data_IF_977269209312
#
_entry.id   IF_977269209312
#
_cell.length_a   1.000
_cell.length_b   1.000
_cell.length_c   1.000
_cell.angle_alpha   90.00
_cell.angle_beta   90.00
_cell.angle_gamma   90.00
#
_symmetry.space_group_name_H-M   'P 1'
#
loop_
_entity.id
_entity.type
_entity.pdbx_description
1 polymer ?
#
# COMPACT_ATOMS: atom_id res chain seq x y z
N UNK A 1 45.16 11.16 11.97
CA UNK A 1 45.06 10.43 10.07
C UNK A 1 43.95 10.60 9.22
N UNK A 2 43.32 10.60 10.24
CA UNK A 2 41.77 10.52 9.41
C UNK A 2 41.47 11.74 8.89
N UNK A 3 41.49 12.98 9.70
CA UNK A 3 40.88 14.41 9.62
C UNK A 3 42.33 14.88 8.38
N UNK A 4 43.35 14.46 8.18
CA UNK A 4 43.57 14.84 7.27
C UNK A 4 44.07 13.92 5.69
N UNK A 5 43.49 12.87 5.90
CA UNK A 5 42.45 12.15 4.70
C UNK A 5 41.60 12.81 4.38
N UNK A 6 40.37 13.40 5.17
CA UNK A 6 39.17 14.06 4.53
C UNK A 6 39.79 15.31 3.89
N UNK A 7 40.55 16.36 4.07
CA UNK A 7 41.18 17.38 3.60
C UNK A 7 41.92 17.44 2.36
N UNK A 8 42.56 16.36 1.80
CA UNK A 8 43.43 15.78 0.74
C UNK A 8 42.70 14.72 -0.43
N UNK A 9 41.02 13.91 -0.10
CA UNK A 9 40.07 13.77 -0.66
C UNK A 9 39.32 14.33 -1.61
N UNK A 10 39.27 15.72 -1.64
CA UNK A 10 39.19 16.82 -2.42
C UNK A 10 39.43 17.27 -3.43
N UNK A 11 41.06 16.94 -3.44
CA UNK A 11 41.90 17.45 -4.38
C UNK A 11 42.56 16.92 -5.38
N UNK A 12 42.12 15.35 -5.35
CA UNK A 12 42.40 14.12 -6.38
C UNK A 12 41.18 13.83 -6.82
N UNK A 13 39.59 14.26 -6.87
CA UNK A 13 38.25 13.73 -7.23
C UNK A 13 38.27 14.90 -8.59
N UNK A 14 37.17 14.12 -9.62
CA UNK A 14 37.38 14.99 -11.24
C UNK A 14 36.18 16.30 -10.58
N UNK A 15 36.61 17.04 -10.84
CA UNK A 15 36.04 18.48 -11.36
C UNK A 15 34.51 18.81 -11.62
N UNK A 16 34.04 17.67 -11.65
CA UNK A 16 32.44 17.12 -11.76
C UNK A 16 31.32 16.25 -11.00
N UNK A 17 31.19 15.96 -10.33
CA UNK A 17 30.67 14.95 -9.38
C UNK A 17 31.87 14.74 -8.78
N UNK A 18 31.73 14.47 -7.48
CA UNK A 18 32.61 14.00 -6.00
C UNK A 18 31.64 14.00 -5.12
N UNK A 19 32.11 13.36 -3.68
CA UNK A 19 31.46 12.98 -2.86
C UNK A 19 30.71 13.97 -1.90
N UNK A 20 31.04 15.00 -1.98
CA UNK A 20 31.09 16.51 -1.18
C UNK A 20 29.29 17.27 -2.15
N UNK A 21 29.38 16.42 -3.47
CA UNK A 21 28.37 17.58 -4.27
C UNK A 21 27.64 16.67 -5.27
N UNK A 22 27.71 15.06 -4.96
CA UNK A 22 26.99 14.27 -5.33
C UNK A 22 25.63 14.48 -5.86
N UNK A 23 24.86 15.38 -4.75
CA UNK A 23 23.46 15.67 -4.68
C UNK A 23 23.16 17.05 -5.56
N UNK A 24 24.14 17.40 -6.44
CA UNK A 24 23.91 18.91 -7.04
C UNK A 24 23.32 18.47 -8.52
N UNK A 25 22.32 18.87 -8.96
CA UNK A 25 21.38 19.31 -10.08
C UNK A 25 20.47 17.93 -9.39
N UNK A 26 20.47 17.36 -8.71
CA UNK A 26 19.30 16.16 -8.39
C UNK A 26 17.72 17.21 -8.15
N UNK A 27 16.95 16.89 -8.94
CA UNK A 27 15.30 17.52 -8.52
C UNK A 27 14.85 17.05 -7.02
N UNK A 28 14.21 18.00 -5.93
CA UNK A 28 13.96 17.79 -5.06
C UNK A 28 12.72 16.23 -4.99
N UNK A 29 12.42 15.49 -4.11
CA UNK A 29 11.74 14.23 -4.55
C UNK A 29 10.18 14.47 -4.58
N UNK A 30 9.38 15.63 -4.11
CA UNK A 30 8.08 15.73 -4.69
C UNK A 30 7.81 15.86 -6.42
N UNK A 31 9.15 16.70 -6.92
CA UNK A 31 9.29 17.26 -8.06
C UNK A 31 9.75 15.81 -9.21
N UNK A 32 10.34 15.02 -8.71
CA UNK A 32 10.68 14.17 -9.43
C UNK A 32 9.91 12.70 -9.17
N UNK A 33 8.86 13.03 -7.98
CA UNK A 33 7.78 12.14 -6.92
C UNK A 33 8.56 10.94 -6.69
N UNK A 34 9.74 10.93 -6.36
CA UNK A 34 10.40 10.14 -5.44
C UNK A 34 11.37 8.92 -6.45
N UNK A 35 11.00 9.09 -7.79
CA UNK A 35 11.65 7.72 -8.71
C UNK A 35 12.96 8.44 -9.08
N UNK A 36 13.46 7.45 -9.62
CA UNK A 36 15.28 7.30 -10.15
C UNK A 36 15.43 8.04 -11.30
N UNK A 37 13.89 8.38 -12.10
CA UNK A 37 13.95 9.56 -13.02
C UNK A 37 14.70 10.23 -12.74
N UNK A 38 15.69 11.09 -14.16
CA UNK A 38 16.33 12.49 -13.37
C UNK A 38 15.24 13.73 -14.59
N UNK A 39 14.26 13.93 -14.09
CA UNK A 39 13.17 14.84 -14.51
C UNK A 39 12.55 15.74 -13.40
N UNK A 40 12.47 16.84 -13.70
CA UNK A 40 11.48 17.72 -12.28
C UNK A 40 9.96 18.17 -13.41
N UNK A 41 9.35 17.87 -12.92
CA UNK A 41 7.72 17.64 -12.72
C UNK A 41 6.47 18.93 -12.15
N UNK A 42 5.71 19.01 -12.28
CA UNK A 42 5.22 19.89 -11.34
C UNK A 42 3.52 18.47 -11.18
N UNK A 43 3.41 17.40 -11.24
CA UNK A 43 2.63 16.57 -11.43
C UNK A 43 2.15 15.91 -9.98
N UNK A 44 3.12 16.18 -9.06
CA UNK A 44 2.43 15.79 -7.71
C UNK A 44 1.56 17.05 -7.32
N UNK A 45 2.65 18.57 -7.18
CA UNK A 45 1.72 19.58 -7.08
C UNK A 45 0.43 19.42 -7.56
N UNK A 46 -0.31 19.76 -8.89
CA UNK A 46 -1.09 19.72 -9.68
C UNK A 46 -1.90 18.41 -9.43
N UNK A 47 -1.71 17.33 -8.54
CA UNK A 47 -2.42 16.12 -8.40
C UNK A 47 -3.09 16.67 -7.17
N UNK A 48 -2.50 16.97 -6.05
CA UNK A 48 -2.74 17.37 -4.67
C UNK A 48 -3.68 18.71 -4.78
N UNK A 49 -3.55 19.35 -5.48
CA UNK A 49 -4.24 20.85 -5.73
C UNK A 49 -5.75 20.28 -6.44
N UNK A 50 -5.78 19.22 -7.49
CA UNK A 50 -7.01 18.68 -7.96
C UNK A 50 -7.22 17.84 -6.99
N UNK A 51 -7.07 17.28 -5.97
CA UNK A 51 -7.60 16.41 -4.86
C UNK A 51 -8.43 17.46 -3.93
N UNK A 52 -7.70 18.48 -3.61
CA UNK A 52 -8.02 19.69 -2.58
C UNK A 52 -9.26 20.55 -3.23
N UNK A 53 -9.42 20.72 -4.41
CA UNK A 53 -10.84 21.33 -5.24
C UNK A 53 -12.06 20.48 -5.69
N UNK A 54 -11.48 18.99 -5.76
CA UNK A 54 -12.58 18.43 -6.51
C UNK A 54 -12.92 16.65 -6.04
N UNK A 55 -12.57 16.61 -4.20
CA UNK A 55 -12.99 16.22 -3.59
C UNK A 55 -13.51 16.63 -2.07
N UNK A 56 -14.50 15.76 -1.27
CA UNK A 56 -14.71 16.45 -0.08
C UNK A 56 -13.73 16.81 0.56
N UNK A 57 -13.78 17.32 1.74
CA UNK A 57 -12.79 17.62 2.84
C UNK A 57 -12.43 16.51 3.85
N UNK A 58 -13.67 15.62 3.87
CA UNK A 58 -13.23 14.22 4.78
C UNK A 58 -13.02 12.96 3.97
N UNK A 59 -12.64 13.38 3.21
CA UNK A 59 -12.45 12.47 1.84
C UNK A 59 -11.26 11.44 2.39
N UNK A 60 -11.08 10.11 2.58
CA UNK A 60 -9.97 9.54 2.65
C UNK A 60 -9.32 8.69 1.53
N UNK A 61 -7.84 9.08 1.67
CA UNK A 61 -6.90 8.93 0.60
C UNK A 61 -5.93 7.54 0.92
N UNK A 62 -6.41 6.27 0.22
CA UNK A 62 -5.32 5.02 0.29
C UNK A 62 -4.35 5.58 -0.55
N UNK A 63 -3.04 5.84 0.02
CA UNK A 63 -1.58 5.32 -0.84
C UNK A 63 -0.52 5.13 -0.16
N UNK A 64 0.22 4.71 -0.84
CA UNK A 64 1.71 4.00 0.02
C UNK A 64 1.54 4.93 0.73
N UNK A 65 2.78 4.67 2.00
CA UNK A 65 3.15 5.08 3.02
C UNK A 65 3.78 6.83 2.09
N UNK A 66 5.04 6.67 1.70
CA UNK A 66 6.10 7.02 0.79
C UNK A 66 5.38 8.79 0.78
N UNK A 67 3.69 8.68 0.33
CA UNK A 67 3.17 9.91 -0.25
C UNK A 67 2.31 10.47 0.89
N UNK A 68 2.14 9.98 2.09
CA UNK A 68 0.84 10.25 3.05
C UNK A 68 1.31 12.33 3.86
N UNK A 69 2.61 12.27 3.97
CA UNK A 69 2.52 13.75 4.08
C UNK A 69 2.16 14.53 3.19
N UNK A 70 2.75 14.14 1.86
CA UNK A 70 2.44 15.05 0.73
C UNK A 70 0.65 15.58 0.63
N UNK A 71 -0.07 14.40 0.68
CA UNK A 71 -1.53 14.01 0.72
C UNK A 71 -1.97 15.20 1.66
N UNK A 72 -1.64 14.57 2.98
CA UNK A 72 -2.58 15.64 4.37
C UNK A 72 -1.61 16.93 4.37
N UNK A 73 -0.79 17.77 3.84
CA UNK A 73 -0.22 18.72 3.95
C UNK A 73 -0.69 19.65 2.53
N UNK A 74 -0.32 19.09 1.35
CA UNK A 74 -0.89 19.89 -0.04
C UNK A 74 -2.38 19.50 -0.32
N UNK A 75 -3.20 18.38 -0.58
CA UNK A 75 -4.37 18.43 -0.53
C UNK A 75 -5.27 18.50 0.75
N UNK A 76 -4.86 18.69 1.83
CA UNK A 76 -5.20 18.24 3.25
C UNK A 76 -6.84 17.48 3.37
N UNK A 77 -5.99 16.60 2.81
CA UNK A 77 -6.93 15.57 2.86
C UNK A 77 -6.71 13.98 4.40
N UNK A 78 -7.44 13.32 4.55
CA UNK A 78 -7.65 11.90 5.25
C UNK A 78 -6.50 11.15 4.55
N UNK A 79 -4.98 10.98 4.97
CA UNK A 79 -4.04 9.48 4.54
C UNK A 79 -4.16 8.52 5.45
N UNK A 80 -4.36 7.09 4.98
CA UNK A 80 -4.72 6.07 5.57
C UNK A 80 -3.00 5.89 6.50
N UNK A 81 -1.77 5.92 5.60
CA UNK A 81 -0.50 5.77 6.09
C UNK A 81 0.30 7.00 5.86
N UNK A 82 0.98 7.31 6.28
CA UNK A 82 2.36 8.27 6.18
C UNK A 82 3.94 7.90 6.44
N UNK A 83 4.81 8.50 6.11
CA UNK A 83 6.19 8.30 6.02
C UNK A 83 6.59 8.02 7.24
N UNK A 84 6.08 8.45 8.70
CA UNK A 84 6.04 8.14 10.04
C UNK A 84 6.03 6.40 10.06
N UNK A 85 5.51 5.85 9.37
CA UNK A 85 5.49 4.31 9.33
C UNK A 85 5.15 3.59 11.32
N UNK A 86 4.43 4.50 11.91
CA UNK A 86 4.07 4.40 13.49
C UNK A 86 3.54 2.91 13.43
N UNK A 87 2.38 2.73 12.74
CA UNK A 87 1.26 1.64 12.55
C UNK A 87 1.54 0.29 11.87
N UNK A 88 2.24 -0.75 12.05
CA UNK A 88 2.69 -1.52 11.37
C UNK A 88 1.86 -2.53 10.60
N UNK A 89 0.64 -2.39 11.26
CA UNK A 89 -0.40 -2.99 11.21
C UNK A 89 -0.99 -2.59 10.01
N UNK A 90 -1.12 -1.25 10.00
CA UNK A 90 -1.57 -0.10 8.55
C UNK A 90 -0.80 -0.46 7.36
N UNK A 91 0.09 -0.67 7.28
CA UNK A 91 1.44 -0.90 5.97
C UNK A 91 1.18 -2.13 5.61
N UNK A 92 0.89 -3.16 6.80
CA UNK A 92 0.83 -4.60 6.45
C UNK A 92 -0.69 -4.98 5.56
N UNK A 93 -1.87 -4.18 6.14
CA UNK A 93 -3.11 -3.84 5.32
C UNK A 93 -3.11 -3.30 4.40
N UNK A 94 -2.06 -2.59 4.39
CA UNK A 94 -2.44 -1.44 2.54
C UNK A 94 -1.28 -2.57 1.43
N UNK A 95 -0.64 -3.06 1.82
CA UNK A 95 0.33 -4.14 1.31
C UNK A 95 -0.84 -5.50 0.79
N UNK A 96 -1.31 -6.30 1.65
CA UNK A 96 -2.20 -7.23 1.18
C UNK A 96 -3.34 -6.51 0.38
N UNK A 97 -4.00 -5.54 0.67
CA UNK A 97 -5.17 -4.92 -0.04
C UNK A 97 -4.01 -4.33 -1.41
N UNK A 98 -3.26 -3.91 -1.72
CA UNK A 98 -2.71 -3.92 -3.32
C UNK A 98 -2.21 -5.53 -3.97
N UNK A 99 -2.24 -6.21 -2.92
CA UNK A 99 -1.58 -7.86 -4.32
C UNK A 99 -3.35 -8.51 -3.99
N UNK A 100 -4.27 -7.83 -3.40
CA UNK A 100 -5.64 -9.08 -3.32
C UNK A 100 -6.05 -8.61 -4.67
N UNK A 101 -7.13 -8.96 -5.60
CA UNK A 101 -7.69 -8.91 -6.49
C UNK A 101 -8.50 -7.67 -6.17
N UNK A 102 -9.05 -7.23 -7.80
CA UNK A 102 -10.06 -6.18 -7.42
C UNK A 102 -11.01 -6.00 -6.78
N UNK A 103 -11.80 -7.09 -6.66
CA UNK A 103 -12.98 -7.71 -6.36
C UNK A 103 -12.71 -7.09 -4.90
N UNK A 104 -12.04 -8.02 -4.01
CA UNK A 104 -11.42 -8.06 -2.69
C UNK A 104 -11.13 -6.69 -2.13
N UNK A 105 -10.21 -6.63 -2.72
CA UNK A 105 -9.67 -5.55 -2.72
C UNK A 105 -10.62 -4.01 -2.45
N UNK A 106 -11.44 -3.67 -3.44
CA UNK A 106 -12.65 -3.09 -3.18
C UNK A 106 -13.52 -3.48 -1.93
N UNK A 107 -13.50 -4.72 -1.58
CA UNK A 107 -14.50 -5.09 -0.11
C UNK A 107 -13.93 -4.43 0.81
N UNK A 108 -12.11 -4.52 1.07
CA UNK A 108 -11.42 -4.24 2.18
C UNK A 108 -11.63 -2.86 1.93
N UNK A 109 -11.48 -1.59 0.58
CA UNK A 109 -11.62 -0.68 1.13
C UNK A 109 -12.82 0.27 0.94
N UNK A 110 -13.65 -0.26 1.14
CA UNK A 110 -15.09 0.59 0.95
C UNK A 110 -16.01 -0.21 2.52
N UNK A 111 -15.33 -1.64 3.22
CA UNK A 111 -15.84 -1.62 4.78
C UNK A 111 -15.28 -0.83 5.81
N UNK A 112 -16.25 -0.43 6.47
CA UNK A 112 -15.94 0.36 7.17
C UNK A 112 -14.55 0.11 8.17
N UNK A 113 -13.50 1.03 9.27
CA UNK A 113 -12.46 0.67 9.58
C UNK A 113 -12.71 -0.12 10.77
N UNK A 114 -13.52 0.07 11.60
CA UNK A 114 -14.26 -1.02 12.59
C UNK A 114 -14.54 -2.25 12.65
N UNK A 115 -14.96 -2.80 10.86
CA UNK A 115 -15.68 -3.65 10.79
C UNK A 115 -14.94 -4.91 10.13
N UNK A 116 -15.22 -6.13 10.18
CA UNK A 116 -14.29 -7.12 9.73
C UNK A 116 -14.19 -7.63 8.39
N UNK A 117 -13.13 -7.71 7.66
CA UNK A 117 -12.97 -7.40 6.05
C UNK A 117 -11.73 -8.62 6.06
N UNK A 118 -11.51 -9.59 6.74
CA UNK A 118 -10.70 -10.58 7.16
C UNK A 118 -10.44 -11.47 6.30
N UNK A 119 -11.75 -11.85 5.61
CA UNK A 119 -12.40 -13.15 4.82
C UNK A 119 -11.81 -12.77 3.26
N UNK A 120 -11.81 -11.07 3.40
CA UNK A 120 -11.10 -10.34 2.13
C UNK A 120 -9.73 -10.68 1.40
N UNK A 121 -8.88 -10.76 2.49
CA UNK A 121 -7.31 -11.11 2.48
C UNK A 121 -7.01 -12.53 1.50
N UNK A 122 -6.12 -12.41 0.52
CA UNK A 122 -5.87 -13.52 -0.15
C UNK A 122 -5.25 -15.01 1.16
N UNK A 123 -4.56 -14.20 2.01
CA UNK A 123 -3.98 -14.93 3.20
C UNK A 123 -4.27 -14.53 4.52
N UNK A 124 -4.61 -15.27 5.59
CA UNK A 124 -5.27 -14.85 6.97
C UNK A 124 -3.69 -13.79 7.25
N UNK A 125 -3.81 -12.55 7.45
CA UNK A 125 -3.00 -11.49 7.59
C UNK A 125 -2.45 -11.27 9.11
N UNK A 126 -2.22 -12.37 9.47
CA UNK A 126 -1.63 -12.42 10.54
C UNK A 126 -0.63 -13.25 10.73
N UNK A 127 0.71 -13.03 10.40
CA UNK A 127 1.73 -13.78 10.62
C UNK A 127 2.82 -14.46 11.76
N UNK A 128 2.23 -14.29 12.85
CA UNK A 128 2.26 -14.76 14.34
C UNK A 128 1.37 -15.45 14.51
N UNK A 129 0.16 -16.01 14.02
CA UNK A 129 -0.94 -16.75 14.38
C UNK A 129 -0.79 -18.13 13.53
N UNK A 130 -1.53 -18.98 14.04
CA UNK A 130 -2.05 -20.31 13.32
C UNK A 130 -3.59 -20.29 13.09
N UNK A 131 -4.06 -19.08 13.18
CA UNK A 131 -5.65 -19.53 12.43
C UNK A 131 -5.79 -18.88 11.29
N UNK A 132 -6.59 -19.13 10.61
CA UNK A 132 -6.67 -18.89 9.23
C UNK A 132 -8.28 -18.63 9.28
N UNK A 133 -8.82 -17.95 10.21
CA UNK A 133 -10.23 -17.53 10.04
C UNK A 133 -10.54 -16.37 11.53
N UNK A 134 -10.99 -15.71 11.46
CA UNK A 134 -11.69 -14.68 12.75
C UNK A 134 -12.11 -15.40 13.40
N UNK A 135 -12.63 -16.30 13.54
CA UNK A 135 -13.35 -17.40 14.85
C UNK A 135 -11.89 -18.10 15.40
N UNK A 136 -11.31 -18.41 14.85
CA UNK A 136 -9.85 -19.36 15.15
C UNK A 136 -9.01 -18.43 16.10
N UNK A 137 -9.17 -16.88 14.86
CA UNK A 137 -8.28 -16.43 16.16
C UNK A 137 -8.89 -15.35 16.98
N UNK A 138 -9.92 -15.27 17.53
CA UNK A 138 -10.53 -14.61 18.74
C UNK A 138 -10.12 -15.71 19.54
N UNK A 139 -10.50 -17.45 19.29
CA UNK A 139 -10.56 -17.83 20.61
C UNK A 139 -9.08 -17.93 21.09
N UNK A 140 -7.90 -18.14 20.14
CA UNK A 140 -6.51 -17.97 20.40
C UNK A 140 -6.38 -16.76 21.30
N UNK A 141 -6.76 -15.37 20.78
CA UNK A 141 -6.48 -14.16 21.30
C UNK A 141 -7.29 -14.69 23.02
N UNK A 142 -8.52 -15.19 23.35
CA UNK A 142 -9.26 -15.45 24.07
C UNK A 142 -8.46 -15.98 24.92
N UNK A 143 -7.93 -16.89 25.07
CA UNK A 143 -7.03 -18.31 25.43
C UNK A 143 -5.97 -17.71 25.87
N UNK A 144 -5.10 -16.97 25.10
CA UNK A 144 -4.47 -16.02 25.48
C UNK A 144 -4.17 -14.59 26.79
N UNK A 145 -5.80 -13.84 26.46
CA UNK A 145 -6.22 -13.14 27.41
C UNK A 145 -6.51 -13.86 29.04
N UNK A 146 -7.08 -15.14 28.83
CA UNK A 146 -7.46 -15.86 30.36
C UNK A 146 -6.06 -16.19 31.39
N UNK A 147 -5.10 -16.23 30.63
CA UNK A 147 -3.37 -16.53 31.46
C UNK A 147 -3.13 -15.33 31.79
N UNK A 148 -3.69 -14.53 31.48
CA UNK A 148 -2.68 -13.12 31.35
C UNK A 148 -3.28 -12.25 33.27
N UNK A 149 -2.38 -12.06 33.79
CA UNK A 149 -2.02 -10.83 35.26
C UNK A 149 -1.92 -9.42 35.06
N UNK A 150 -2.64 -8.78 34.32
CA UNK A 150 -2.55 -7.38 33.85
C UNK A 150 -2.62 -6.28 35.21
N UNK A 151 -3.33 -6.79 36.08
CA UNK A 151 -3.21 -5.92 37.59
C UNK A 151 -2.25 -6.42 38.81
N UNK A 152 -1.43 -7.62 38.58
CA UNK A 152 -0.68 -7.53 38.61
C UNK A 152 -0.98 -8.00 40.76
N UNK A 153 -2.27 -8.79 40.65
CA UNK A 153 -2.86 -9.21 41.80
C UNK A 153 -2.66 -10.82 41.64
N UNK A 154 -2.05 -11.25 41.67
CA UNK A 154 -1.58 -12.68 41.76
C UNK A 154 -2.84 -14.08 41.05
N UNK A 155 -3.86 -13.48 40.66
CA UNK A 155 -5.18 -13.92 39.77
C UNK A 155 -5.21 -13.76 38.04
N UNK A 156 -5.20 -14.54 37.39
CA UNK A 156 -5.17 -14.83 36.08
C UNK A 156 -6.82 -14.32 35.71
N UNK A 157 -6.38 -13.43 34.81
CA UNK A 157 -8.09 -12.67 34.29
C UNK A 157 -9.04 -14.28 33.90
N UNK A 158 -8.91 -15.07 34.19
CA UNK A 158 -9.97 -16.52 33.73
C UNK A 158 -10.34 -17.05 34.84
N UNK A 159 -9.79 -16.77 36.44
CA UNK A 159 -10.24 -16.68 37.43
C UNK A 159 -10.40 -15.90 37.99
N UNK A 160 -10.66 -14.74 37.35
CA UNK A 160 -11.30 -13.41 38.30
C UNK A 160 -12.82 -13.46 38.27
N UNK A 161 -13.54 -13.16 39.10
CA UNK A 161 -15.03 -12.97 39.20
C UNK A 161 -16.15 -11.83 39.88
N UNK A 162 -14.81 -10.93 40.89
CA UNK A 162 -15.29 -9.38 41.10
C UNK A 162 -14.46 -8.38 40.47
N UNK A 163 -13.44 -8.24 40.37
CA UNK A 163 -12.64 -7.34 39.73
C UNK A 163 -12.60 -6.69 38.44
N UNK A 164 -13.09 -5.41 38.45
CA UNK A 164 -13.27 -4.38 37.58
C UNK A 164 -12.05 -3.49 37.73
N UNK A 165 -10.78 -3.52 36.70
CA UNK A 165 -10.13 -2.67 36.60
C UNK A 165 -10.17 -1.20 36.99
N UNK A 166 -9.55 -0.89 38.10
CA UNK A 166 -9.81 0.75 39.12
C UNK A 166 -10.21 1.49 37.84
N UNK A 167 -11.18 2.12 37.89
CA UNK A 167 -11.35 3.43 36.93
C UNK A 167 -9.82 4.58 37.02
N UNK A 168 -9.60 4.67 35.72
CA UNK A 168 -8.40 5.07 35.20
C UNK A 168 -6.82 4.87 34.97
N UNK A 169 -7.05 2.98 35.31
CA UNK A 169 -5.99 2.33 34.92
C UNK A 169 -6.45 1.77 33.41
N UNK A 170 -5.08 3.01 32.91
CA UNK A 170 -5.10 2.18 31.04
C UNK A 170 -3.81 0.72 30.99
N UNK A 171 -4.83 0.04 31.04
CA UNK A 171 -3.92 -1.13 30.29
C UNK A 171 -4.11 -1.66 28.89
N UNK A 172 -4.40 -1.24 28.13
CA UNK A 172 -4.25 -1.71 26.73
C UNK A 172 -2.87 -0.58 26.53
N UNK A 173 -2.17 -1.83 25.73
CA UNK A 173 -0.37 -0.50 25.72
C UNK A 173 -1.22 0.24 23.93
N UNK A 174 -0.37 0.95 24.12
CA UNK A 174 -0.38 2.48 23.22
C UNK A 174 -0.85 1.81 21.88
N UNK A 175 -1.46 0.44 21.57
CA UNK A 175 -1.60 0.55 19.79
C UNK A 175 -2.78 -0.09 19.85
N UNK A 176 -3.88 -0.43 21.04
CA UNK A 176 -4.92 -1.01 21.27
C UNK A 176 -6.54 0.22 21.52
N UNK A 177 -7.15 0.60 20.84
CA UNK A 177 -8.75 1.07 21.48
C UNK A 177 -9.42 -0.21 22.17
N UNK A 178 -8.99 0.07 23.40
CA UNK A 178 -10.03 -1.37 24.07
C UNK A 178 -11.51 -0.49 24.14
N UNK A 179 -12.36 -0.64 23.65
CA UNK A 179 -13.79 -0.22 24.72
C UNK A 179 -14.45 -0.10 25.89
N UNK A 180 -13.42 -0.88 26.89
CA UNK A 180 -13.05 -1.66 27.87
C UNK A 180 -13.43 0.15 28.92
N UNK A 181 -12.90 1.20 28.34
CA UNK A 181 -12.76 2.26 29.13
C UNK A 181 -13.98 3.59 28.68
N UNK A 182 -15.14 2.99 27.91
CA UNK A 182 -15.79 4.26 27.77
C UNK A 182 -16.93 4.29 28.72
N UNK A 183 -17.31 3.22 29.50
CA UNK A 183 -18.51 2.88 30.48
C UNK A 183 -18.04 1.60 31.28
N UNK A 184 -18.39 1.36 32.60
CA UNK A 184 -17.93 0.33 33.09
C UNK A 184 -19.54 -0.24 32.72
N UNK A 185 -19.28 -1.77 32.39
CA UNK A 185 -19.84 -2.93 32.18
C UNK A 185 -19.93 -3.75 32.90
N UNK A 186 -19.47 -3.79 34.22
CA UNK A 186 -20.08 -4.39 35.55
C UNK A 186 -18.58 -5.14 35.86
N UNK A 187 -19.24 -6.40 36.57
CA UNK A 187 -18.32 -7.77 37.24
C UNK A 187 -18.60 -8.89 36.11
N UNK A 188 -17.33 -9.77 36.00
CA UNK A 188 -17.17 -10.90 35.11
C UNK A 188 -18.62 -11.79 35.86
N UNK A 189 -18.65 -12.27 37.19
CA UNK A 189 -20.28 -12.92 37.50
C UNK A 189 -21.29 -12.29 36.95
N UNK A 190 -21.51 -11.31 36.47
CA UNK A 190 -23.21 -10.77 35.86
C UNK A 190 -22.82 -11.66 34.28
N UNK A 191 -21.98 -11.75 33.61
CA UNK A 191 -21.91 -13.04 32.99
C UNK A 191 -22.57 -13.90 33.02
N UNK A 192 -22.55 -14.61 32.06
CA UNK A 192 -22.64 -16.63 32.13
C UNK A 192 -21.59 -17.48 31.90
N UNK A 193 -20.67 -16.45 31.52
CA UNK A 193 -19.46 -17.30 31.34
C UNK A 193 -18.16 -16.30 31.00
N UNK A 194 -17.04 -16.56 31.72
CA UNK A 194 -16.04 -15.52 31.06
C UNK A 194 -15.69 -15.14 29.66
N UNK A 195 -15.92 -16.37 29.11
CA UNK A 195 -15.72 -15.84 27.62
C UNK A 195 -16.77 -14.56 27.13
N UNK A 196 -18.10 -14.76 27.76
CA UNK A 196 -18.99 -13.73 27.38
C UNK A 196 -18.80 -12.62 27.63
N UNK A 197 -18.31 -12.29 28.84
CA UNK A 197 -17.55 -10.62 29.30
C UNK A 197 -16.98 -10.53 28.65
N UNK A 198 -15.39 -11.31 27.83
CA UNK A 198 -14.56 -11.37 27.56
C UNK A 198 -15.44 -10.71 26.05
N UNK A 199 -16.28 -11.54 25.50
CA UNK A 199 -16.27 -11.24 24.08
C UNK A 199 -17.43 -10.29 24.15
N UNK A 200 -17.70 -9.53 24.71
CA UNK A 200 -18.63 -7.99 24.62
C UNK A 200 -17.81 -7.20 25.30
N UNK A 201 -17.04 -7.22 26.46
CA UNK A 201 -16.44 -6.10 27.00
C UNK A 201 -15.22 -5.76 26.74
N UNK A 202 -13.94 -6.89 26.16
CA UNK A 202 -12.60 -6.96 26.09
C UNK A 202 -12.80 -6.97 24.71
N UNK A 203 -13.38 -8.15 23.80
CA UNK A 203 -12.84 -8.03 22.73
C UNK A 203 -13.44 -7.09 21.33
N UNK A 204 -12.24 -7.01 20.84
CA UNK A 204 -12.26 -6.51 19.58
C UNK A 204 -11.46 -6.73 18.24
N UNK A 205 -11.81 -6.27 17.34
CA UNK A 205 -11.36 -6.60 16.15
C UNK A 205 -9.76 -6.33 15.70
N UNK A 206 -8.73 -7.14 15.72
CA UNK A 206 -7.63 -6.78 15.74
C UNK A 206 -8.10 -5.76 14.44
N UNK A 207 -6.92 -4.87 14.62
CA UNK A 207 -7.04 -3.22 13.40
C UNK A 207 -6.88 -4.31 11.81
N UNK A 208 -5.39 -5.10 11.81
CA UNK A 208 -5.13 -5.33 10.72
C UNK A 208 -6.19 -6.43 9.69
N UNK A 209 -7.45 -7.10 10.57
CA UNK A 209 -8.56 -7.99 10.21
C UNK A 209 -9.54 -6.88 9.68
N UNK A 210 -9.69 -5.41 9.88
CA UNK A 210 -10.66 -4.66 9.38
C UNK A 210 -10.57 -3.78 8.01
N UNK A 211 -11.75 -3.39 7.48
CA UNK A 211 -11.91 -2.65 6.45
C UNK A 211 -11.00 -1.35 6.74
N UNK A 212 -11.04 -0.75 5.63
CA UNK A 212 -10.21 0.57 5.19
C UNK A 212 -10.88 1.82 5.43
N UNK A 213 -12.35 2.13 4.82
CA UNK A 213 -12.91 3.11 4.43
C UNK A 213 -12.42 4.41 3.64
N UNK A 214 -11.76 3.70 2.55
CA UNK A 214 -11.01 4.77 1.55
C UNK A 214 -12.36 4.87 0.69
N UNK A 215 -11.65 6.43 0.22
CA UNK A 215 -12.50 6.97 -1.13
C UNK A 215 -11.63 7.25 -2.26
N UNK A 216 -10.73 7.18 -1.98
CA UNK A 216 -9.55 7.17 -3.41
C UNK A 216 -8.70 6.51 -2.63
N UNK A 217 -7.98 5.59 -4.12
CA UNK A 217 -6.67 5.34 -3.92
C UNK A 217 -5.48 5.73 -5.50
N UNK A 218 -4.17 6.27 -4.99
CA UNK A 218 -3.39 6.60 -5.45
C UNK A 218 -2.42 5.48 -5.88
N UNK A 219 -1.79 5.44 -6.84
CA UNK A 219 -0.04 4.98 -7.25
C UNK A 219 0.09 5.71 -7.95
N UNK A 220 1.27 5.82 -7.44
CA UNK A 220 2.84 6.67 -8.62
C UNK A 220 3.34 5.43 -9.08
N UNK A 221 3.66 6.33 -10.19
CA UNK A 221 3.93 5.54 -11.54
C UNK A 221 5.21 6.59 -11.91
N UNK A 222 6.49 5.43 -12.79
CA UNK A 222 7.57 5.70 -13.28
C UNK A 222 8.13 4.70 -14.39
N UNK A 223 7.40 5.58 -15.55
CA UNK A 223 7.38 4.96 -17.10
C UNK A 223 8.33 5.44 -17.78
N UNK A 224 8.59 5.18 -19.31
CA UNK A 224 9.31 5.87 -20.36
C UNK A 224 8.59 5.62 -21.64
N UNK A 225 8.20 6.49 -22.14
CA UNK A 225 7.44 6.84 -23.32
C UNK A 225 8.10 6.39 -24.58
N UNK A 226 8.77 5.43 -25.51
CA UNK A 226 9.44 5.36 -26.53
C UNK A 226 9.45 5.85 -27.66
N UNK A 227 9.98 6.33 -28.60
CA UNK A 227 10.46 7.26 -29.49
C UNK A 227 8.56 7.09 -30.14
N UNK A 228 8.19 8.16 -31.04
CA UNK A 228 7.17 8.55 -31.79
C UNK A 228 7.17 7.89 -33.16
N UNK A 229 8.27 7.68 -33.81
CA UNK A 229 8.62 6.46 -35.08
C UNK A 229 8.25 5.76 -34.91
N UNK A 230 7.73 4.74 -33.43
CA UNK A 230 6.78 3.55 -33.47
C UNK A 230 5.86 3.40 -34.06
N UNK A 231 5.34 2.79 -34.54
CA UNK A 231 3.78 2.64 -35.49
C UNK A 231 2.60 3.02 -34.24
N UNK A 232 2.78 2.57 -33.25
CA UNK A 232 1.87 2.94 -31.98
C UNK A 232 2.38 3.24 -30.25
N UNK A 233 2.16 3.94 -29.25
CA UNK A 233 2.78 4.26 -28.20
C UNK A 233 3.35 3.48 -27.73
N UNK A 234 4.38 3.34 -27.44
CA UNK A 234 5.25 2.00 -26.82
C UNK A 234 5.52 2.55 -25.65
N UNK A 235 5.90 1.69 -24.46
CA UNK A 235 5.75 2.18 -22.84
C UNK A 235 6.78 1.30 -22.60
N UNK A 236 8.11 1.47 -21.42
CA UNK A 236 8.90 0.80 -20.39
C UNK A 236 8.52 0.83 -18.82
N UNK A 237 8.18 -0.18 -18.50
CA UNK A 237 8.68 -0.11 -17.19
C UNK A 237 9.67 -0.57 -16.26
N UNK A 238 10.47 0.22 -16.21
CA UNK A 238 12.16 -0.16 -16.14
C UNK A 238 12.34 -0.27 -14.41
N UNK A 239 11.57 -0.47 -13.33
CA UNK A 239 11.63 -0.14 -12.27
C UNK A 239 12.29 1.15 -11.53
N UNK A 240 11.79 1.86 -12.02
CA UNK A 240 12.42 3.19 -11.83
C UNK A 240 11.95 4.17 -10.26
N UNK A 241 11.81 3.34 -9.93
CA UNK A 241 10.60 3.59 -8.60
C UNK A 241 9.06 4.30 -8.35
N UNK A 242 8.65 4.17 -9.00
CA UNK A 242 7.10 4.14 -8.95
C UNK A 242 7.01 2.68 -7.91
N UNK A 243 5.50 3.25 -7.84
CA UNK A 243 4.69 1.74 -6.64
C UNK A 243 4.93 0.37 -7.18
N UNK A 244 5.25 0.33 -8.85
CA UNK A 244 5.17 -0.35 -9.36
C UNK A 244 6.58 -1.08 -9.08
N UNK A 245 7.82 -0.22 -8.56
CA UNK A 245 8.58 -1.21 -7.66
C UNK A 245 8.71 -1.98 -6.39
N UNK A 246 7.70 -1.25 -6.06
CA UNK A 246 7.44 -1.90 -4.16
C UNK A 246 6.39 -2.91 -4.25
N UNK A 247 5.98 -3.65 -5.26
CA UNK A 247 5.22 -4.36 -5.79
C UNK A 247 6.38 -6.16 -4.60
N UNK A 248 7.70 -5.89 -4.78
CA UNK A 248 8.16 -6.85 -4.68
C UNK A 248 8.15 -6.83 -3.02
N UNK A 249 8.08 -5.54 -2.21
CA UNK A 249 7.90 -5.15 -0.74
C UNK A 249 6.20 -5.63 -0.22
N UNK A 250 5.23 -5.26 -1.05
CA UNK A 250 3.84 -6.03 -1.12
C UNK A 250 3.76 -7.31 -0.78
N UNK A 251 4.69 -8.20 -1.68
CA UNK A 251 4.76 -9.46 -1.48
C UNK A 251 5.11 -10.02 -0.15
N UNK A 252 6.29 -9.71 0.22
CA UNK A 252 7.18 -9.79 1.21
C UNK A 252 6.29 -9.69 2.26
N UNK A 253 5.43 -8.47 2.73
CA UNK A 253 4.69 -8.42 3.66
C UNK A 253 3.75 -9.11 4.01
N UNK A 254 2.58 -9.34 2.92
CA UNK A 254 2.01 -9.87 2.69
C UNK A 254 2.03 -11.67 2.58
N UNK A 255 3.38 -12.26 3.06
CA UNK A 255 3.64 -13.41 3.21
C UNK A 255 4.11 -14.29 1.54
N UNK A 256 3.91 -13.43 0.50
CA UNK A 256 3.47 -14.19 -0.99
C UNK A 256 4.57 -14.49 -1.15
N UNK A 257 4.85 -15.25 -2.07
CA UNK A 257 6.26 -15.89 -2.72
C UNK A 257 6.36 -14.95 -4.21
N UNK A 258 7.14 -14.41 -3.79
CA UNK A 258 7.63 -13.42 -5.05
C UNK A 258 7.87 -13.66 -6.49
N UNK A 259 8.49 -14.86 -6.54
CA UNK A 259 8.77 -15.71 -8.09
C UNK A 259 7.08 -16.16 -8.61
N UNK A 260 6.12 -15.57 -7.97
CA UNK A 260 4.72 -16.27 -8.64
C UNK A 260 4.54 -15.05 -9.34
N UNK A 261 4.73 -13.79 -8.86
CA UNK A 261 4.22 -12.79 -9.34
C UNK A 261 5.26 -11.84 -10.29
N UNK A 262 6.93 -12.35 -10.39
CA UNK A 262 7.92 -11.29 -11.23
C UNK A 262 8.41 -12.88 -12.05
N UNK A 263 9.03 -11.78 -13.58
CA UNK A 263 9.76 -13.22 -14.02
C UNK A 263 11.15 -13.64 -13.09
N UNK A 264 11.75 -14.43 -13.83
CA UNK A 264 12.90 -14.96 -13.44
C UNK A 264 13.81 -14.43 -13.25
N UNK A 265 14.11 -12.78 -13.48
CA UNK A 265 15.00 -11.54 -13.84
C UNK A 265 15.14 -10.97 -12.56
N UNK A 266 13.53 -10.77 -12.07
CA UNK A 266 13.10 -9.58 -11.25
C UNK A 266 12.74 -8.82 -12.44
N UNK A 267 12.82 -8.38 -13.81
CA UNK A 267 13.15 -7.22 -14.44
C UNK A 267 11.68 -6.46 -14.43
N UNK A 268 10.94 -7.67 -14.68
CA UNK A 268 9.25 -7.59 -14.83
C UNK A 268 7.84 -8.34 -13.97
N UNK A 269 6.74 -8.78 -14.51
CA UNK A 269 5.78 -8.95 -13.76
C UNK A 269 5.60 -10.18 -14.45
N UNK A 270 4.75 -11.35 -13.84
CA UNK A 270 4.37 -11.93 -14.17
C UNK A 270 2.98 -12.08 -14.96
N UNK A 271 2.33 -12.73 -15.62
CA UNK A 271 0.51 -12.96 -16.25
C UNK A 271 -0.09 -12.77 -14.86
N UNK A 272 0.33 -13.66 -13.55
CA UNK A 272 -0.72 -13.71 -12.21
C UNK A 272 -0.57 -11.98 -11.87
N UNK A 273 0.47 -11.76 -11.60
CA UNK A 273 0.60 -9.74 -11.10
C UNK A 273 -0.46 -9.08 -12.13
N UNK A 274 -0.14 -9.62 -13.04
CA UNK A 274 -1.24 -8.23 -14.23
C UNK A 274 -2.90 -8.79 -13.63
N UNK A 275 -2.92 -9.96 -13.87
CA UNK A 275 -4.18 -10.76 -14.33
C UNK A 275 -4.89 -10.74 -12.91
N UNK A 276 -4.19 -11.10 -11.40
CA UNK A 276 -4.98 -11.38 -10.53
C UNK A 276 -4.93 -9.98 -9.30
N UNK A 277 -3.67 -9.33 -9.42
CA UNK A 277 -3.59 -8.13 -8.59
C UNK A 277 -4.09 -6.88 -8.72
N UNK A 278 -5.03 -6.34 -7.57
CA UNK A 278 -5.15 -4.85 -7.46
C UNK A 278 -4.29 -3.74 -8.57
N UNK A 279 -3.20 -3.79 -7.75
CA UNK A 279 -2.02 -2.86 -8.41
C UNK A 279 -1.73 -3.26 -9.43
N UNK A 280 -1.46 -4.37 -10.20
CA UNK A 280 -1.29 -5.02 -11.75
C UNK A 280 -2.47 -4.24 -12.35
N UNK A 281 -3.74 -4.14 -12.03
CA UNK A 281 -5.33 -3.67 -12.69
C UNK A 281 -5.08 -2.05 -12.60
N UNK A 282 -4.56 -1.66 -11.64
CA UNK A 282 -4.17 0.22 -11.13
C UNK A 282 -3.10 0.38 -12.51
N UNK A 283 -1.98 -0.15 -12.22
CA UNK A 283 -1.42 0.39 -13.73
C UNK A 283 -1.91 0.00 -15.07
N UNK A 284 -1.80 1.27 -16.06
CA UNK A 284 -2.85 1.61 -16.94
C UNK A 284 -1.83 1.17 -18.18
N UNK A 285 -0.99 0.34 -18.32
CA UNK A 285 -0.45 -0.36 -19.16
C UNK A 285 -0.52 -1.51 -18.85
N UNK A 286 -0.35 -2.55 -20.67
CA UNK A 286 -0.41 -4.07 -20.87
C UNK A 286 0.64 -4.60 -21.36
N UNK A 287 1.80 -5.49 -20.66
CA UNK A 287 2.29 -6.28 -21.60
C UNK A 287 2.00 -6.65 -22.94
N UNK A 288 2.89 -6.45 -23.91
CA UNK A 288 2.30 -6.85 -25.02
C UNK A 288 3.49 -8.53 -25.63
N UNK A 289 4.83 -7.85 -25.30
CA UNK A 289 5.79 -9.01 -25.61
C UNK A 289 7.17 -8.53 -25.15
N UNK A 290 7.97 -9.06 -25.33
CA UNK A 290 9.67 -9.16 -24.86
C UNK A 290 10.42 -8.86 -26.23
N UNK A 291 11.64 -7.74 -26.20
CA UNK A 291 12.02 -7.22 -26.88
C UNK A 291 13.47 -7.55 -26.68
N UNK A 292 14.37 -8.06 -27.45
CA UNK A 292 15.86 -8.00 -27.91
C UNK A 292 16.61 -6.82 -27.61
N UNK A 293 17.10 -5.71 -26.68
CA UNK A 293 17.84 -4.56 -27.07
C UNK A 293 18.25 -4.32 -27.76
N UNK A 294 19.26 -5.49 -28.21
CA UNK A 294 20.17 -5.23 -29.37
C UNK A 294 20.05 -5.48 -30.68
N UNK A 295 19.11 -6.26 -30.85
CA UNK A 295 18.18 -6.42 -32.20
C UNK A 295 16.46 -6.17 -31.78
N UNK A 296 15.93 -5.08 -31.94
CA UNK A 296 14.29 -5.11 -32.04
C UNK A 296 13.03 -5.75 -32.82
N UNK A 297 14.16 -6.49 -34.03
CA UNK A 297 13.28 -7.70 -34.74
C UNK A 297 13.44 -9.03 -33.99
N UNK A 298 13.70 -8.74 -32.77
CA UNK A 298 14.06 -10.42 -31.97
C UNK A 298 12.78 -10.16 -31.22
N UNK A 299 11.20 -10.63 -31.12
CA UNK A 299 10.65 -10.75 -30.38
C UNK A 299 10.15 -12.15 -29.75
N UNK A 300 9.66 -12.32 -28.88
CA UNK A 300 9.05 -13.28 -27.92
C UNK A 300 8.18 -13.31 -27.30
N UNK A 301 6.96 -13.85 -27.16
CA UNK A 301 5.55 -13.26 -26.26
C UNK A 301 5.74 -14.20 -25.05
N UNK A 302 6.72 -15.08 -24.72
CA UNK A 302 7.22 -15.24 -23.18
C UNK A 302 8.60 -14.94 -23.16
N UNK A 303 8.34 -14.50 -21.69
CA UNK A 303 10.00 -14.56 -21.23
C UNK A 303 10.98 -15.13 -21.99
N UNK A 304 12.20 -14.51 -21.81
CA UNK A 304 13.72 -14.71 -22.35
C UNK A 304 14.36 -14.04 -21.91
N UNK A 305 15.96 -14.89 -21.44
CA UNK A 305 16.84 -13.94 -20.02
C UNK A 305 17.22 -12.51 -21.38
N UNK A 306 17.11 -11.04 -20.63
CA UNK A 306 17.97 -10.22 -20.92
C UNK A 306 17.30 -9.46 -22.33
N UNK A 307 15.76 -9.88 -22.32
CA UNK A 307 14.69 -9.10 -23.30
C UNK A 307 14.40 -8.78 -22.17
N UNK A 308 13.65 -6.79 -22.77
CA UNK A 308 13.12 -6.19 -22.29
C UNK A 308 11.36 -5.85 -22.14
N UNK A 309 10.95 -5.94 -21.64
CA UNK A 309 9.28 -5.83 -21.55
C UNK A 309 8.89 -4.46 -22.41
N UNK A 310 8.07 -5.00 -23.28
CA UNK A 310 7.35 -3.11 -23.58
C UNK A 310 5.80 -3.73 -23.58
N UNK A 311 5.09 -2.46 -23.00
CA UNK A 311 3.78 -2.19 -22.19
C UNK A 311 3.05 -1.02 -23.85
N UNK A 312 1.54 -1.46 -23.58
CA UNK A 312 1.08 -0.45 -24.66
C UNK A 312 -0.23 0.26 -23.43
N UNK A 313 -0.46 1.50 -23.80
CA UNK A 313 -1.55 2.30 -22.84
C UNK A 313 -3.06 1.53 -23.03
N UNK A 314 -3.09 1.25 -22.05
CA UNK A 314 -4.14 0.03 -21.65
C UNK A 314 -4.79 0.57 -20.21
N UNK A 315 -6.00 1.22 -20.07
CA UNK A 315 -6.59 1.55 -19.27
C UNK A 315 -7.83 0.71 -18.75
N UNK A 316 -8.03 0.24 -17.43
CA UNK A 316 -8.93 -0.82 -16.90
C UNK A 316 -9.68 -0.56 -16.37
N UNK A 317 -9.58 0.46 -15.27
CA UNK A 317 -10.60 1.31 -14.51
C UNK A 317 -10.82 2.67 -15.35
N UNK A 318 -11.41 2.84 -16.63
CA UNK A 318 -11.79 4.14 -17.15
C UNK A 318 -12.59 4.78 -16.34
N UNK A 319 -12.29 6.24 -16.39
CA UNK A 319 -13.53 7.47 -15.69
C UNK A 319 -15.14 7.02 -15.64
N UNK A 320 -15.65 6.51 -17.06
CA UNK A 320 -16.55 6.60 -17.08
C UNK A 320 -17.44 4.69 -16.97
N UNK A 321 -16.26 4.49 -16.47
CA UNK A 321 -16.38 2.95 -16.16
C UNK A 321 -17.31 2.46 -15.02
N UNK A 322 -18.35 1.11 -15.30
CA UNK A 322 -19.38 0.86 -13.65
C UNK A 322 -18.06 0.11 -12.87
N UNK A 323 -17.16 -0.34 -13.15
CA UNK A 323 -16.63 -1.13 -12.10
C UNK A 323 -16.13 -0.74 -10.49
N UNK A 324 -15.15 -1.31 -9.63
CA UNK A 324 -15.00 -1.11 -8.45
C UNK A 324 -14.28 0.12 -8.35
N UNK A 325 -13.41 0.30 -9.43
CA UNK A 325 -12.38 2.01 -9.42
C UNK A 325 -13.01 2.71 -10.65
N UNK A 326 -12.99 3.75 -10.62
CA UNK A 326 -12.41 4.84 -11.34
C UNK A 326 -11.51 5.53 -11.90
N UNK A 327 -10.71 5.87 -12.75
CA UNK A 327 -9.50 6.36 -13.17
C UNK A 327 -10.01 7.92 -13.28
N UNK A 328 -9.79 8.82 -12.25
CA UNK A 328 -10.59 10.73 -12.33
C UNK A 328 -9.29 11.43 -12.46
N UNK A 329 -8.42 11.19 -12.66
CA UNK A 329 -7.10 12.04 -12.80
C UNK A 329 -6.09 11.44 -13.05
N UNK A 330 -4.82 11.79 -14.36
CA UNK A 330 -3.69 11.61 -15.10
C UNK A 330 -3.09 12.96 -14.63
N UNK A 331 -1.94 13.05 -14.10
CA UNK A 331 -0.94 13.67 -14.59
C UNK A 331 -0.53 14.54 -15.99
N UNK A 332 -0.69 15.68 -15.80
CA UNK A 332 -0.25 16.37 -17.36
C UNK A 332 0.95 15.81 -18.40
N UNK A 333 1.54 14.85 -17.29
CA UNK A 333 3.31 14.55 -18.41
C UNK A 333 2.67 13.08 -18.71
N UNK A 334 1.66 12.67 -18.16
CA UNK A 334 0.62 10.93 -18.67
C UNK A 334 -0.01 11.22 -20.14
N UNK A 335 -0.11 12.66 -20.45
CA UNK A 335 -1.22 13.78 -21.63
C UNK A 335 -0.55 13.93 -22.33
N UNK A 336 0.96 14.05 -22.43
CA UNK A 336 2.19 14.88 -23.70
C UNK A 336 2.23 13.83 -24.26
N UNK A 337 2.38 13.93 -25.94
CA UNK A 337 2.17 12.68 -26.91
C UNK A 337 3.88 12.81 -27.14
N UNK A 338 4.94 13.84 -26.34
CA UNK A 338 6.41 13.31 -26.75
C UNK A 338 6.95 11.88 -26.35
N UNK A 339 8.02 11.51 -26.26
CA UNK A 339 9.01 10.42 -26.11
C UNK A 339 9.27 10.51 -24.70
N UNK A 340 9.97 10.41 -23.77
CA UNK A 340 10.67 10.67 -22.90
C UNK A 340 9.93 9.56 -21.29
N UNK A 341 10.61 10.34 -20.22
CA UNK A 341 10.24 9.40 -18.71
C UNK A 341 9.06 10.47 -18.62
N UNK A 342 8.24 9.33 -18.09
CA UNK A 342 6.76 10.03 -17.38
C UNK A 342 7.05 9.48 -15.64
N UNK A 343 6.33 10.59 -15.31
CA UNK A 343 6.12 10.11 -13.40
C UNK A 343 4.87 10.51 -13.24
N UNK A 344 4.20 10.40 -11.80
CA UNK A 344 3.57 11.14 -10.78
C UNK A 344 2.20 9.93 -10.49
N UNK A 345 1.35 10.36 -9.89
CA UNK A 345 0.81 10.07 -9.46
C UNK A 345 -0.74 10.29 -9.82
N UNK A 346 -1.55 8.57 -10.37
CA UNK A 346 -2.84 8.28 -10.61
C UNK A 346 -3.54 8.63 -9.44
N UNK A 347 -4.74 8.72 -9.51
CA UNK A 347 -6.39 8.76 -9.08
C UNK A 347 -7.27 8.24 -9.28
N UNK A 348 -7.65 6.89 -8.82
CA UNK A 348 -8.98 6.51 -8.60
C UNK A 348 -9.78 7.00 -7.97
N UNK A 349 -11.01 6.40 -7.92
CA UNK A 349 -12.12 6.99 -6.74
C UNK A 349 -12.44 5.63 -6.88
N UNK A 350 -12.53 5.01 -6.10
CA UNK A 350 -13.59 3.91 -5.15
C UNK A 350 -15.08 4.38 -5.69
N UNK A 351 -15.22 3.02 -6.27
CA UNK A 351 -17.00 3.22 -6.81
C UNK A 351 -17.72 2.65 -4.96
N UNK A 352 -18.58 3.24 -4.69
CA UNK A 352 -19.39 2.40 -3.43
C UNK A 352 -20.84 2.11 -4.18
N UNK A 353 -20.82 2.42 -5.21
CA UNK A 353 -22.14 1.90 -5.88
C UNK A 353 -21.63 0.82 -6.64
N UNK A 354 -20.82 0.30 -6.45
CA UNK A 354 -20.15 -1.11 -7.39
C UNK A 354 -21.11 -2.20 -6.87
N UNK A 355 -21.24 -3.26 -7.87
CA UNK A 355 -22.24 -4.52 -7.51
C UNK A 355 -21.67 -5.63 -8.04
N UNK A 356 -20.86 -6.25 -7.27
CA UNK A 356 -19.53 -7.67 -7.66
C UNK A 356 -20.90 -8.23 -8.38
N UNK A 357 -20.33 -8.89 -9.65
CA UNK A 357 -20.50 -9.85 -10.76
C UNK A 357 -21.22 -11.53 -9.94
N UNK A 358 -20.85 -11.64 -9.07
CA UNK A 358 -20.59 -13.04 -7.99
C UNK A 358 -21.17 -12.86 -6.92
N UNK A 359 -21.96 -12.07 -6.30
CA UNK A 359 -22.61 -12.59 -4.91
C UNK A 359 -23.93 -12.96 -5.41
#
# INVERSE_FOLDING_TARGET
>A
MVIAALLIVPMVYPEKLNWSNNNTGLPITILNSGTNLNISTNDWPHAMQWLKENTSEDAVIAAWWDYGYWISTLAERKTLADNSTVLDWQIEKMAAMYISTPEDAWKILTTNAETYAGEYYSEFPISDSSATNNEERMLEVFVEWQIKDDNKNGIVNGEEEEIWFAEGVHICGDNWKCPKYIVNPGKINQYPTVFDYWHAEVYYIEPMLTGLDADYIIINLAVEKLSEDNIMDLYLLNQKGGDETKAFWFFKIANLRVFDYYNPELTGYSKKFWDETLLGKLIPFTHILYVNPENPESQSETFKPGYTSIYVKNIKFPMNGDGPFQLVYVPPSFEKDAAGPLTGPLIYKINKEYIPVND
#
